data_IF_404838627776
#
_entry.id   IF_404838627776
#
_cell.length_a   1.000
_cell.length_b   1.000
_cell.length_c   1.000
_cell.angle_alpha   90.00
_cell.angle_beta   90.00
_cell.angle_gamma   90.00
#
_symmetry.space_group_name_H-M   'P 1'
#
loop_
_entity.id
_entity.type
_entity.pdbx_description
1 polymer ?
#
# COMPACT_ATOMS: atom_id res chain seq x y z
N UNK A 1 -30.90 -9.69 -11.81
CA UNK A 1 -29.55 -9.71 -12.18
C UNK A 1 -28.60 -9.58 -13.51
N UNK A 2 -28.01 -8.60 -13.44
CA UNK A 2 -27.27 -7.93 -15.11
C UNK A 2 -26.68 -9.03 -14.98
N UNK A 3 -26.23 -10.37 -16.00
CA UNK A 3 -25.73 -10.72 -16.76
C UNK A 3 -24.48 -9.41 -17.36
N UNK A 4 -23.22 -9.10 -16.86
CA UNK A 4 -21.93 -8.75 -17.32
C UNK A 4 -21.06 -9.84 -18.59
N UNK A 5 -21.32 -9.40 -19.87
CA UNK A 5 -20.68 -10.07 -20.70
C UNK A 5 -19.57 -10.07 -20.87
N UNK A 6 -18.19 -10.50 -20.42
CA UNK A 6 -17.26 -10.88 -20.72
C UNK A 6 -16.78 -10.89 -22.12
N UNK A 7 -15.85 -9.68 -22.53
CA UNK A 7 -15.68 -9.50 -23.83
C UNK A 7 -14.30 -10.20 -23.83
N UNK A 8 -13.92 -11.28 -24.59
CA UNK A 8 -12.44 -12.12 -24.49
C UNK A 8 -11.76 -11.53 -25.54
N UNK A 9 -10.97 -10.37 -25.50
CA UNK A 9 -10.25 -9.55 -26.39
C UNK A 9 -8.59 -10.88 -27.48
N UNK A 10 -9.11 -11.30 -27.96
CA UNK A 10 -8.12 -11.96 -28.46
C UNK A 10 -7.19 -11.46 -29.51
N UNK A 11 -5.86 -11.27 -29.06
CA UNK A 11 -5.02 -10.11 -29.62
C UNK A 11 -4.46 -11.24 -30.30
N UNK A 12 -5.12 -11.33 -32.20
CA UNK A 12 -3.94 -12.16 -33.36
C UNK A 12 -2.79 -11.40 -33.72
N UNK A 13 -1.46 -11.84 -33.36
CA UNK A 13 -0.65 -11.64 -33.62
C UNK A 13 0.27 -11.77 -35.03
N UNK A 14 0.04 -11.53 -36.18
CA UNK A 14 0.43 -11.61 -37.20
C UNK A 14 2.06 -11.59 -37.42
N UNK A 15 2.55 -12.43 -37.25
CA UNK A 15 4.05 -12.96 -38.10
C UNK A 15 4.11 -14.00 -39.38
N UNK A 16 4.55 -12.91 -40.56
CA UNK A 16 4.18 -14.19 -41.42
C UNK A 16 5.81 -15.22 -41.56
N UNK A 17 5.44 -16.18 -42.06
CA UNK A 17 6.56 -16.95 -43.47
C UNK A 17 5.67 -18.24 -43.49
N UNK A 18 5.80 -18.47 -44.81
CA UNK A 18 4.58 -19.64 -45.54
C UNK A 18 4.52 -20.70 -45.50
N UNK A 19 3.96 -21.35 -45.93
CA UNK A 19 3.39 -22.73 -45.21
C UNK A 19 2.11 -23.43 -45.00
N UNK A 20 0.81 -23.35 -45.25
CA UNK A 20 0.10 -24.38 -45.09
C UNK A 20 -0.73 -23.89 -43.88
N UNK A 21 -1.16 -22.79 -43.47
CA UNK A 21 -1.88 -22.25 -42.21
C UNK A 21 -3.62 -22.75 -42.35
N UNK A 22 -4.25 -22.86 -43.35
CA UNK A 22 -5.72 -23.09 -43.33
C UNK A 22 -6.45 -24.43 -42.70
N UNK A 23 -5.41 -25.36 -42.52
CA UNK A 23 -5.95 -26.77 -42.23
C UNK A 23 -5.44 -26.85 -40.49
N UNK A 24 -4.64 -26.07 -39.67
CA UNK A 24 -4.28 -26.22 -38.73
C UNK A 24 -5.25 -25.11 -37.47
N UNK A 25 -6.14 -23.96 -38.68
CA UNK A 25 -7.11 -23.38 -37.65
C UNK A 25 -8.33 -23.73 -37.29
N UNK A 26 -9.04 -24.63 -38.60
CA UNK A 26 -9.96 -25.30 -38.65
C UNK A 26 -10.21 -26.69 -37.22
N UNK A 27 -9.24 -27.21 -37.70
CA UNK A 27 -8.16 -28.01 -36.54
C UNK A 27 -8.63 -27.68 -34.57
N UNK A 28 -8.39 -26.24 -34.89
CA UNK A 28 -8.34 -25.68 -33.53
C UNK A 28 -9.51 -25.24 -33.14
N UNK A 29 -10.49 -24.80 -34.36
CA UNK A 29 -11.87 -24.71 -33.84
C UNK A 29 -12.62 -25.57 -33.41
N UNK A 30 -12.67 -26.75 -33.93
CA UNK A 30 -13.22 -27.86 -33.62
C UNK A 30 -12.79 -28.75 -32.76
N UNK A 31 -11.63 -28.04 -31.67
CA UNK A 31 -11.13 -28.88 -30.60
C UNK A 31 -12.05 -28.38 -29.56
N UNK A 32 -12.30 -26.65 -29.62
CA UNK A 32 -12.90 -25.94 -28.97
C UNK A 32 -14.31 -26.55 -28.21
N UNK A 33 -15.36 -26.97 -29.56
CA UNK A 33 -16.59 -27.20 -29.64
C UNK A 33 -16.46 -28.71 -28.62
N UNK A 34 -15.43 -29.26 -28.77
CA UNK A 34 -15.52 -30.85 -28.16
C UNK A 34 -15.31 -30.82 -26.49
N UNK A 35 -15.21 -29.18 -26.34
CA UNK A 35 -14.56 -28.82 -24.29
C UNK A 35 -15.75 -28.45 -24.18
N UNK A 36 -16.57 -27.92 -24.84
CA UNK A 36 -17.84 -27.10 -24.33
C UNK A 36 -19.04 -28.52 -24.10
N UNK A 37 -19.13 -29.45 -25.27
CA UNK A 37 -20.02 -30.89 -24.65
C UNK A 37 -19.44 -31.34 -23.42
N UNK A 38 -18.45 -31.09 -23.15
CA UNK A 38 -18.16 -32.04 -21.71
C UNK A 38 -18.81 -31.55 -19.89
N UNK A 39 -19.57 -30.32 -20.45
CA UNK A 39 -19.61 -29.50 -19.29
C UNK A 39 -21.59 -30.09 -19.18
N UNK A 40 -21.79 -31.08 -19.73
CA UNK A 40 -23.50 -30.91 -19.16
C UNK A 40 -23.58 -32.28 -18.56
N UNK A 41 -23.31 -33.22 -17.50
CA UNK A 41 -24.05 -34.25 -17.18
C UNK A 41 -23.58 -33.75 -15.29
N UNK A 42 -24.40 -33.30 -14.48
CA UNK A 42 -24.14 -33.68 -13.47
C UNK A 42 -25.17 -32.20 -12.56
N UNK A 43 -26.44 -33.04 -12.66
CA UNK A 43 -27.43 -32.37 -11.87
C UNK A 43 -28.87 -33.15 -11.82
N UNK A 44 -29.06 -34.08 -11.24
CA UNK A 44 -30.25 -34.87 -9.85
C UNK A 44 -29.91 -35.51 -8.65
N UNK A 45 -30.26 -34.81 -8.20
CA UNK A 45 -31.06 -34.85 -6.33
C UNK A 45 -30.49 -36.35 -6.05
N UNK A 46 -30.94 -36.32 -4.37
CA UNK A 46 -31.68 -35.43 -3.46
C UNK A 46 -31.35 -35.09 -1.76
N UNK A 47 -31.51 -34.46 -1.06
CA UNK A 47 -32.15 -34.68 -0.19
C UNK A 47 -31.85 -35.50 0.85
N UNK A 48 -31.28 -35.60 2.19
CA UNK A 48 -31.79 -35.94 3.49
C UNK A 48 -30.91 -35.46 4.75
N UNK A 49 -32.19 -34.33 5.25
CA UNK A 49 -31.89 -33.81 6.42
C UNK A 49 -31.98 -34.90 7.67
N UNK A 50 -31.28 -34.65 9.06
CA UNK A 50 -32.30 -34.90 9.96
C UNK A 50 -31.93 -33.30 11.08
N UNK A 51 -33.02 -33.72 11.88
CA UNK A 51 -34.30 -32.85 12.79
C UNK A 51 -33.05 -32.64 14.15
N UNK A 52 -33.53 -31.57 15.06
CA UNK A 52 -32.89 -31.01 15.89
C UNK A 52 -32.67 -31.99 16.96
N UNK A 53 -32.13 -32.39 17.61
CA UNK A 53 -31.68 -32.68 19.50
C UNK A 53 -31.81 -31.28 20.18
N UNK A 54 -32.51 -30.90 21.14
CA UNK A 54 -32.87 -30.50 21.91
C UNK A 54 -32.75 -30.81 23.56
N UNK A 55 -31.33 -30.38 24.24
CA UNK A 55 -31.72 -30.74 26.11
C UNK A 55 -30.51 -30.26 26.85
N UNK A 56 -30.19 -29.93 27.88
CA UNK A 56 -30.98 -28.80 28.38
C UNK A 56 -29.82 -28.24 29.65
N UNK A 57 -29.94 -26.95 29.96
CA UNK A 57 -28.75 -25.99 30.33
C UNK A 57 -28.80 -26.70 32.22
N UNK A 58 -27.42 -26.57 32.58
CA UNK A 58 -27.29 -26.21 33.93
C UNK A 58 -26.41 -25.08 34.34
N UNK A 59 -27.17 -24.23 35.17
CA UNK A 59 -26.12 -23.20 35.56
C UNK A 59 -25.29 -23.63 36.60
N UNK A 60 -24.21 -23.27 36.84
CA UNK A 60 -23.68 -23.01 38.17
C UNK A 60 -22.99 -21.42 38.18
N UNK A 61 -23.68 -21.08 39.80
CA UNK A 61 -22.98 -19.80 40.42
C UNK A 61 -21.98 -20.22 41.20
N UNK A 62 -21.03 -19.42 41.06
CA UNK A 62 -20.14 -19.15 42.02
C UNK A 62 -19.53 -17.76 42.02
N UNK A 63 -19.58 -17.14 43.33
CA UNK A 63 -19.73 -16.17 43.37
C UNK A 63 -18.07 -16.09 44.42
N UNK A 64 -16.95 -15.23 44.10
CA UNK A 64 -16.06 -15.09 44.96
C UNK A 64 -16.09 -13.22 45.11
N UNK A 65 -15.53 -13.65 46.58
CA UNK A 65 -15.40 -12.15 47.39
C UNK A 65 -14.60 -11.18 46.79
N UNK A 66 -14.96 -9.93 46.90
CA UNK A 66 -13.89 -9.28 46.08
C UNK A 66 -13.11 -8.61 47.45
N UNK A 67 -11.63 -8.82 47.57
CA UNK A 67 -10.24 -8.35 48.30
C UNK A 67 -9.97 -6.95 47.78
N UNK A 68 -10.33 -6.34 48.40
CA UNK A 68 -9.92 -4.98 48.22
C UNK A 68 -8.52 -4.46 48.48
N UNK A 69 -7.58 -4.59 48.20
CA UNK A 69 -6.09 -4.02 48.17
C UNK A 69 -6.07 -2.65 47.94
N UNK A 70 -5.86 -2.02 48.71
CA UNK A 70 -5.94 -0.62 48.57
C UNK A 70 -4.02 -0.17 48.07
N UNK A 71 -3.89 0.32 46.82
CA UNK A 71 -2.65 0.66 46.56
C UNK A 71 -2.28 2.03 47.04
N UNK A 72 -1.18 2.09 47.29
CA UNK A 72 -0.41 3.29 47.58
C UNK A 72 -0.43 3.75 46.46
N UNK A 73 -0.67 5.59 46.37
CA UNK A 73 0.42 5.91 45.45
C UNK A 73 1.75 6.64 45.38
N UNK A 74 2.49 5.59 44.41
CA UNK A 74 3.94 5.71 44.00
C UNK A 74 3.62 6.98 43.19
N UNK A 75 4.18 7.80 43.62
CA UNK A 75 4.21 9.74 43.30
C UNK A 75 6.04 9.25 42.15
N UNK A 76 5.61 8.91 40.75
CA UNK A 76 6.99 9.20 39.92
C UNK A 76 6.79 10.43 39.68
N UNK A 77 7.67 11.12 39.71
CA UNK A 77 8.30 12.37 39.25
C UNK A 77 8.75 12.17 37.65
N UNK A 78 8.00 12.19 36.43
CA UNK A 78 8.57 12.40 35.20
C UNK A 78 9.23 13.38 34.91
N UNK A 79 11.19 13.16 34.99
CA UNK A 79 11.17 14.89 34.11
C UNK A 79 11.19 14.69 32.69
N UNK A 80 10.19 15.81 32.28
CA UNK A 80 10.05 15.54 30.97
C UNK A 80 11.20 16.65 30.48
N UNK A 81 12.41 15.88 30.24
CA UNK A 81 13.06 16.63 28.73
C UNK A 81 12.66 17.36 27.90
N UNK A 82 12.33 18.44 27.54
CA UNK A 82 11.35 18.47 26.57
C UNK A 82 12.80 18.91 25.43
N UNK A 83 12.90 18.20 24.46
CA UNK A 83 14.04 17.98 23.16
C UNK A 83 13.14 19.53 22.64
N UNK A 84 13.87 20.18 22.06
CA UNK A 84 12.85 21.40 20.98
C UNK A 84 12.58 20.22 19.54
N UNK A 85 11.19 20.01 19.22
CA UNK A 85 10.99 19.36 18.14
C UNK A 85 11.50 20.36 17.04
N UNK A 86 11.78 19.83 15.61
CA UNK A 86 12.28 20.27 14.55
C UNK A 86 13.36 21.36 14.62
N UNK A 87 14.50 20.96 15.35
CA UNK A 87 15.89 21.68 15.28
C UNK A 87 16.22 22.61 14.29
N UNK A 88 17.35 22.86 15.10
CA UNK A 88 18.10 23.28 13.25
C UNK A 88 18.55 22.36 12.35
N UNK A 89 18.53 20.87 13.30
CA UNK A 89 19.30 20.22 11.62
C UNK A 89 18.40 19.43 10.97
N UNK A 90 16.54 19.87 10.82
CA UNK A 90 15.67 19.85 9.94
C UNK A 90 15.94 20.46 8.99
N UNK A 91 15.56 20.42 7.93
CA UNK A 91 15.67 21.16 6.30
C UNK A 91 14.23 20.89 5.62
N UNK A 92 14.45 22.10 5.11
CA UNK A 92 12.81 22.36 3.80
C UNK A 92 13.55 21.77 3.02
N UNK A 93 14.73 21.83 2.35
CA UNK A 93 15.65 21.72 0.82
C UNK A 93 15.15 19.75 0.86
N UNK A 94 15.53 19.76 -0.40
CA UNK A 94 15.72 18.37 -0.89
C UNK A 94 16.33 17.27 -0.57
N UNK A 95 15.38 16.28 0.12
CA UNK A 95 16.65 14.93 0.30
C UNK A 95 16.70 14.02 -0.44
N UNK A 96 17.79 13.92 -1.49
CA UNK A 96 18.19 12.85 -2.17
C UNK A 96 19.21 12.21 -2.19
N UNK A 97 18.98 11.12 -2.49
CA UNK A 97 20.04 10.24 -2.15
C UNK A 97 21.34 10.01 -3.89
N UNK A 98 22.29 9.89 -2.93
CA UNK A 98 23.29 10.16 -3.85
C UNK A 98 23.49 9.55 -4.94
N UNK A 99 23.66 9.53 -6.56
CA UNK A 99 23.00 8.82 -8.12
C UNK A 99 21.84 9.10 -8.04
N UNK A 100 20.98 9.67 -7.81
CA UNK A 100 19.79 9.68 -7.98
C UNK A 100 19.32 10.42 -9.67
N UNK A 101 18.46 10.34 -10.24
CA UNK A 101 17.77 8.88 -10.58
C UNK A 101 19.05 8.22 -11.17
N UNK A 102 18.82 6.98 -10.84
CA UNK A 102 19.20 5.89 -11.20
C UNK A 102 18.40 4.70 -12.02
N UNK A 103 19.10 3.61 -12.70
CA UNK A 103 18.72 2.52 -13.38
C UNK A 103 17.71 1.97 -12.40
N UNK A 104 16.51 2.00 -12.07
CA UNK A 104 15.01 0.87 -11.79
C UNK A 104 15.67 -0.52 -12.19
N UNK A 105 15.38 -1.58 -11.21
CA UNK A 105 15.65 -2.59 -11.55
C UNK A 105 17.16 -3.64 -11.79
N UNK A 106 18.33 -2.43 -11.28
CA UNK A 106 19.63 -2.83 -11.27
C UNK A 106 20.32 -3.06 -9.77
N UNK A 107 19.61 -2.28 -9.12
CA UNK A 107 20.02 -2.75 -7.72
C UNK A 107 19.44 -3.98 -6.79
N UNK A 108 20.78 -4.56 -6.15
CA UNK A 108 19.61 -5.83 -5.74
C UNK A 108 18.85 -5.68 -4.58
N UNK A 109 18.32 -6.54 -3.97
CA UNK A 109 17.35 -6.63 -3.25
C UNK A 109 15.48 -5.92 -3.68
N UNK A 110 15.01 -6.46 -2.50
CA UNK A 110 13.38 -6.12 -2.86
C UNK A 110 12.96 -5.26 -1.99
N UNK A 111 12.36 -4.18 -2.61
CA UNK A 111 12.05 -3.28 -2.00
C UNK A 111 10.45 -2.84 -2.26
N UNK A 112 9.80 -3.61 -2.00
CA UNK A 112 8.36 -3.99 -2.31
C UNK A 112 7.58 -3.55 -1.01
N UNK A 113 6.84 -2.52 -1.13
CA UNK A 113 6.01 -1.77 -0.20
C UNK A 113 4.50 -2.19 0.41
N UNK A 114 4.63 -2.94 1.70
CA UNK A 114 3.79 -3.58 2.49
C UNK A 114 2.62 -2.97 2.93
N UNK A 115 3.19 -1.36 3.38
CA UNK A 115 2.32 -0.91 3.93
C UNK A 115 2.47 0.46 4.23
N UNK A 116 1.81 1.41 4.28
CA UNK A 116 1.69 3.14 4.74
C UNK A 116 0.83 3.16 5.70
N UNK A 117 1.49 4.13 6.42
CA UNK A 117 0.77 4.85 7.44
C UNK A 117 1.17 6.64 7.64
N UNK A 118 0.23 7.09 8.48
CA UNK A 118 0.28 8.51 9.19
C UNK A 118 -0.16 8.44 10.10
N UNK A 119 1.11 9.15 10.84
CA UNK A 119 0.78 9.65 12.51
C UNK A 119 1.40 10.74 13.01
N UNK A 120 0.78 11.24 14.03
CA UNK A 120 0.70 12.70 14.47
C UNK A 120 1.87 12.47 15.95
N UNK A 121 3.26 13.20 15.74
CA UNK A 121 3.69 13.08 17.47
C UNK A 121 3.79 14.61 18.03
N UNK A 122 4.14 15.03 18.88
CA UNK A 122 4.82 16.52 19.40
C UNK A 122 5.12 16.92 18.01
N UNK A 123 5.12 18.23 17.70
CA UNK A 123 6.09 18.88 17.07
C UNK A 123 6.33 18.71 15.59
N UNK A 124 5.35 17.54 14.89
CA UNK A 124 5.43 16.98 13.68
C UNK A 124 4.62 15.90 13.30
N UNK A 125 4.62 15.70 11.98
CA UNK A 125 3.53 14.65 11.70
C UNK A 125 4.16 13.72 10.78
N UNK A 126 4.37 12.34 10.67
CA UNK A 126 5.43 11.53 9.80
C UNK A 126 3.69 10.66 8.98
N UNK A 127 4.54 10.89 7.78
CA UNK A 127 4.57 9.57 6.90
C UNK A 127 5.38 8.50 6.95
N UNK A 128 4.96 7.45 6.46
CA UNK A 128 5.68 6.23 6.67
C UNK A 128 5.40 5.12 5.93
N UNK A 129 6.63 4.52 4.94
CA UNK A 129 6.00 3.46 3.98
C UNK A 129 7.10 2.32 4.84
N UNK A 130 6.07 1.59 4.89
CA UNK A 130 7.09 -0.16 5.24
C UNK A 130 6.74 -0.84 3.77
N UNK A 131 8.08 -1.18 4.25
CA UNK A 131 8.70 -2.75 3.16
C UNK A 131 8.26 -4.26 3.49
N UNK A 132 8.28 -5.04 2.56
CA UNK A 132 8.09 -6.62 3.17
C UNK A 132 9.39 -6.99 4.14
N UNK A 133 8.98 -7.53 5.40
CA UNK A 133 9.90 -7.87 6.48
C UNK A 133 11.37 -8.96 6.30
N UNK A 134 11.28 -9.66 4.87
CA UNK A 134 12.16 -9.88 4.60
C UNK A 134 12.87 -8.83 3.12
N UNK A 135 12.33 -7.71 3.25
CA UNK A 135 12.60 -7.14 2.15
C UNK A 135 13.69 -6.14 2.56
N UNK A 136 13.75 -5.01 1.95
CA UNK A 136 14.41 -3.53 2.46
C UNK A 136 14.27 -2.39 1.85
N UNK A 137 14.18 -1.24 2.59
CA UNK A 137 14.59 -0.22 2.21
C UNK A 137 14.99 0.05 0.58
N UNK A 138 14.33 1.06 -0.63
CA UNK A 138 15.08 1.29 -1.36
C UNK A 138 16.61 1.56 -1.25
N UNK A 139 16.77 1.76 -2.71
CA UNK A 139 18.46 2.13 -2.85
C UNK A 139 18.33 3.80 -3.06
N UNK A 140 17.34 3.91 -3.29
CA UNK A 140 17.49 5.44 -3.71
C UNK A 140 16.04 6.36 -3.84
N UNK A 141 15.86 7.40 -3.54
CA UNK A 141 14.61 8.25 -3.70
C UNK A 141 15.29 9.98 -3.76
N UNK A 142 14.05 10.73 -3.58
CA UNK A 142 14.29 11.78 -4.11
C UNK A 142 13.12 12.34 -3.08
N UNK A 143 13.25 13.19 -2.00
CA UNK A 143 12.37 14.15 -1.32
C UNK A 143 12.31 15.11 -1.63
N UNK A 144 11.09 16.38 -2.25
CA UNK A 144 11.00 17.80 -2.20
C UNK A 144 9.74 17.98 -2.23
N UNK A 145 9.65 19.48 -1.59
CA UNK A 145 8.52 20.29 -2.19
C UNK A 145 8.48 20.72 -3.32
N UNK A 146 7.13 20.72 -3.91
CA UNK A 146 7.45 21.04 -5.47
C UNK A 146 6.63 22.39 -5.61
N UNK A 147 6.73 23.72 -6.99
CA UNK A 147 6.27 24.81 -6.86
C UNK A 147 5.21 24.24 -8.18
N UNK A 148 4.32 23.10 -7.85
CA UNK A 148 3.05 23.11 -8.74
C UNK A 148 2.07 21.93 -8.61
N UNK A 149 1.19 21.64 -9.50
CA UNK A 149 -0.01 20.50 -8.60
C UNK A 149 1.10 19.06 -8.93
N UNK A 150 0.68 18.22 -7.71
CA UNK A 150 0.98 16.90 -7.90
C UNK A 150 0.34 16.22 -9.72
N UNK A 151 1.26 15.10 -10.23
CA UNK A 151 0.54 14.47 -11.37
C UNK A 151 0.86 13.26 -11.03
N UNK A 152 -0.31 11.94 -11.46
CA UNK A 152 0.11 11.07 -11.91
C UNK A 152 1.02 10.51 -12.54
N UNK A 153 2.00 9.65 -12.36
CA UNK A 153 3.06 8.71 -12.73
C UNK A 153 2.72 8.11 -14.11
N UNK A 154 3.33 8.33 -15.18
CA UNK A 154 2.86 7.78 -16.89
C UNK A 154 2.26 8.66 -17.26
N UNK A 155 0.36 9.04 -16.74
CA UNK A 155 -0.32 9.75 -17.73
C UNK A 155 -0.07 11.08 -17.22
N UNK A 156 0.75 11.55 -16.38
CA UNK A 156 0.71 13.23 -16.32
C UNK A 156 -0.60 13.99 -15.62
N UNK A 157 -1.28 13.17 -15.65
CA UNK A 157 -3.06 13.91 -15.35
C UNK A 157 -2.66 14.60 -13.90
N UNK A 158 -3.25 15.56 -13.44
CA UNK A 158 -3.48 16.26 -12.28
C UNK A 158 -3.58 15.09 -10.74
N UNK A 159 -3.16 14.56 -10.04
CA UNK A 159 -3.30 13.90 -8.86
C UNK A 159 -4.99 14.84 -7.71
N UNK A 160 -5.80 14.48 -7.42
CA UNK A 160 -7.05 14.88 -6.89
C UNK A 160 -7.07 14.72 -5.33
N UNK A 161 -6.04 16.04 -4.75
CA UNK A 161 -5.92 15.47 -3.53
C UNK A 161 -5.69 17.49 -2.55
N UNK A 162 -6.32 16.81 -1.18
CA UNK A 162 -6.25 18.46 -0.67
C UNK A 162 -4.97 18.75 -0.22
N UNK A 163 -5.18 19.97 0.51
CA UNK A 163 -3.65 21.02 0.90
C UNK A 163 -2.73 21.94 -0.54
N UNK A 164 -1.88 22.44 0.31
CA UNK A 164 -1.96 23.27 -0.71
C UNK A 164 -0.32 23.70 -1.06
N UNK A 165 0.29 22.72 -0.20
CA UNK A 165 2.13 22.72 -0.60
C UNK A 165 2.17 21.22 -0.30
N UNK A 166 2.90 20.63 -1.15
CA UNK A 166 3.17 19.26 -1.59
C UNK A 166 4.43 18.52 -1.54
N UNK A 167 4.79 17.97 -0.88
CA UNK A 167 5.99 16.59 -0.65
C UNK A 167 5.69 15.58 -1.63
N UNK A 168 6.95 15.73 -3.05
CA UNK A 168 6.87 14.96 -3.36
C UNK A 168 7.82 13.45 -2.57
N UNK A 169 7.21 12.49 -2.44
CA UNK A 169 8.08 11.55 -1.80
C UNK A 169 8.12 10.47 -3.43
N UNK A 170 9.49 10.49 -3.80
CA UNK A 170 9.59 9.51 -5.22
C UNK A 170 10.55 8.25 -4.17
N UNK A 171 10.59 7.16 -4.98
CA UNK A 171 11.49 5.94 -4.49
C UNK A 171 11.67 5.17 -5.40
N UNK A 172 12.65 4.35 -5.43
CA UNK A 172 12.98 3.05 -6.43
C UNK A 172 12.11 1.68 -5.96
N UNK A 173 11.29 1.71 -6.35
CA UNK A 173 10.43 0.38 -6.15
C UNK A 173 10.42 -0.64 -6.63
N UNK A 174 10.12 -1.93 -6.02
CA UNK A 174 10.11 -3.15 -6.54
C UNK A 174 9.12 -3.42 -7.26
N UNK A 175 8.30 -3.02 -7.42
CA UNK A 175 6.72 -3.12 -8.25
C UNK A 175 6.71 -3.49 -9.80
N UNK A 176 7.42 -3.60 -10.31
CA UNK A 176 7.91 -3.84 -11.71
C UNK A 176 8.36 -5.39 -11.86
N UNK A 177 8.81 -5.11 -10.72
CA UNK A 177 9.38 -7.00 -10.51
C UNK A 177 8.17 -8.11 -10.27
N UNK A 178 6.78 -7.49 -9.43
CA UNK A 178 6.21 -8.69 -9.20
C UNK A 178 5.73 -9.02 -10.28
N UNK A 179 5.21 -10.61 -10.34
CA UNK A 179 4.66 -11.56 -11.38
C UNK A 179 2.88 -11.78 -10.75
N UNK A 180 1.98 -12.10 -11.21
CA UNK A 180 0.27 -12.72 -11.13
C UNK A 180 0.91 -14.14 -10.55
N UNK A 181 0.30 -14.46 -9.29
CA UNK A 181 -0.55 -13.74 -8.89
C UNK A 181 -0.41 -12.73 -7.42
N UNK A 182 0.90 -12.28 -7.43
CA UNK A 182 1.30 -11.55 -6.21
C UNK A 182 1.21 -9.87 -7.06
N UNK A 183 0.62 -8.86 -5.73
CA UNK A 183 -0.06 -7.64 -5.89
C UNK A 183 0.85 -7.05 -5.44
N UNK A 184 1.62 -6.21 -6.17
CA UNK A 184 2.65 -5.21 -5.76
C UNK A 184 2.38 -4.14 -4.15
N UNK A 185 1.57 -3.65 -4.21
CA UNK A 185 0.47 -3.62 -3.10
C UNK A 185 -1.15 -3.36 -3.17
N UNK A 186 -1.51 -3.67 -2.02
CA UNK A 186 -2.74 -4.05 -1.79
C UNK A 186 -3.26 -2.85 -0.76
N UNK A 187 -2.77 -2.37 -0.24
CA UNK A 187 -3.51 -1.21 0.97
C UNK A 187 -4.08 0.31 0.13
N UNK A 188 -3.68 0.61 1.07
CA UNK A 188 -5.00 2.75 0.70
C UNK A 188 -4.07 3.02 -0.35
N UNK A 189 -4.65 4.21 -0.68
CA UNK A 189 -3.71 4.90 -1.76
C UNK A 189 -4.22 6.25 -1.37
N UNK A 190 -5.10 6.38 -0.31
CA UNK A 190 -5.14 8.21 0.18
C UNK A 190 -5.34 7.77 1.79
N UNK A 191 -4.46 9.06 2.44
CA UNK A 191 -4.89 8.91 3.62
C UNK A 191 -4.99 10.53 4.55
N UNK A 192 -6.00 10.71 5.14
CA UNK A 192 -6.35 12.23 5.38
C UNK A 192 -5.74 12.24 6.96
N UNK A 193 -5.25 13.73 6.80
CA UNK A 193 -4.68 14.32 8.29
C UNK A 193 -5.95 14.18 9.51
N UNK A 194 -7.00 14.39 9.12
CA UNK A 194 -7.84 15.22 10.04
C UNK A 194 -8.18 13.32 10.49
N UNK A 195 -8.13 12.16 10.08
CA UNK A 195 -8.63 11.12 10.82
C UNK A 195 -7.85 10.57 11.76
N UNK A 196 -6.69 11.55 12.02
CA UNK A 196 -5.48 10.94 12.86
C UNK A 196 -5.22 12.72 13.64
N UNK A 197 -6.11 13.58 13.29
CA UNK A 197 -5.46 15.29 14.13
C UNK A 197 -3.93 15.64 13.78
N UNK A 198 -3.53 15.48 12.74
CA UNK A 198 -2.47 15.78 12.24
C UNK A 198 -2.55 17.52 11.80
N UNK A 199 -1.23 17.94 12.26
CA UNK A 199 -1.28 19.57 12.76
C UNK A 199 -0.77 20.20 11.44
N UNK A 200 0.09 19.65 10.86
CA UNK A 200 0.21 20.30 8.92
C UNK A 200 0.46 19.32 8.11
N UNK A 201 0.13 17.95 8.06
CA UNK A 201 -0.42 17.07 6.93
C UNK A 201 -1.89 17.08 6.99
N UNK A 202 -2.05 17.36 5.72
CA UNK A 202 -3.50 17.03 5.44
C UNK A 202 -3.56 16.25 4.86
N UNK A 203 -3.30 15.61 3.58
CA UNK A 203 -3.62 14.32 2.89
C UNK A 203 -2.55 13.81 2.30
N UNK A 204 -1.68 12.06 2.38
CA UNK A 204 -1.27 11.65 1.45
C UNK A 204 -1.81 10.76 0.53
N UNK A 205 -1.07 11.20 -1.02
CA UNK A 205 -1.76 10.17 -1.79
C UNK A 205 -0.92 9.30 -2.23
N UNK A 206 -0.90 8.02 -3.55
CA UNK A 206 -0.23 7.69 -4.12
C UNK A 206 -0.52 7.93 -5.69
N UNK A 207 0.56 8.78 -6.59
CA UNK A 207 0.54 9.15 -7.88
C UNK A 207 0.49 7.75 -8.76
N UNK A 208 1.36 6.80 -8.24
CA UNK A 208 1.49 5.39 -8.90
C UNK A 208 2.72 4.90 -9.19
N UNK A 209 3.00 3.72 -9.90
CA UNK A 209 3.95 3.21 -10.03
C UNK A 209 4.24 3.50 -11.62
N UNK A 210 5.47 3.78 -12.14
CA UNK A 210 5.84 3.94 -13.53
C UNK A 210 7.34 3.82 -13.67
N UNK A 211 7.81 3.06 -14.40
CA UNK A 211 9.55 2.63 -15.18
C UNK A 211 10.14 2.38 -13.46
N UNK A 212 9.79 1.71 -12.23
CA UNK A 212 10.42 1.03 -11.57
C UNK A 212 10.03 2.31 -10.39
N UNK A 213 9.64 3.73 -10.17
CA UNK A 213 9.64 4.24 -9.53
C UNK A 213 8.22 4.64 -8.81
N UNK A 214 8.42 4.83 -7.51
CA UNK A 214 6.74 4.38 -6.52
C UNK A 214 6.98 5.93 -6.44
N UNK A 215 5.78 7.07 -6.26
CA UNK A 215 5.74 8.53 -6.10
C UNK A 215 4.51 8.46 -5.05
N UNK A 216 4.77 8.97 -4.22
CA UNK A 216 3.19 9.60 -3.23
C UNK A 216 3.36 11.00 -3.28
N UNK A 217 2.36 11.88 -3.03
CA UNK A 217 2.51 13.26 -2.37
C UNK A 217 1.89 13.11 -1.16
N UNK A 218 2.50 13.84 -0.25
CA UNK A 218 2.26 14.15 1.15
C UNK A 218 1.96 15.93 1.19
N UNK A 219 0.68 15.84 0.93
CA UNK A 219 0.14 17.59 1.27
C UNK A 219 0.11 18.33 2.42
N UNK A 220 0.71 19.19 2.69
CA UNK A 220 0.06 19.91 4.04
C UNK A 220 -0.05 21.43 3.95
N UNK A 221 -0.64 22.00 5.04
CA UNK A 221 -1.07 23.46 4.85
C UNK A 221 0.08 24.38 4.81
N UNK A 222 1.24 24.25 5.25
CA UNK A 222 2.84 24.70 5.05
C UNK A 222 3.49 24.04 4.72
N UNK A 223 4.72 24.23 3.75
CA UNK A 223 5.50 24.07 3.46
C UNK A 223 7.01 24.39 4.85
N UNK A 224 7.12 22.82 5.14
CA UNK A 224 8.14 22.80 6.47
C UNK A 224 9.05 22.06 6.32
N UNK A 225 10.27 22.55 7.34
CA UNK A 225 11.35 21.54 7.89
C UNK A 225 11.06 20.20 7.83
N UNK A 226 11.38 19.14 7.25
CA UNK A 226 11.59 17.82 6.92
C UNK A 226 12.25 17.03 7.36
N UNK A 227 12.36 15.91 7.91
CA UNK A 227 13.32 14.59 8.13
C UNK A 227 12.99 13.59 7.34
N UNK A 228 14.62 13.23 6.77
CA UNK A 228 13.98 11.58 6.18
C UNK A 228 15.55 10.18 6.42
N UNK A 229 14.76 9.58 7.53
CA UNK A 229 15.51 8.37 7.52
C UNK A 229 14.75 6.83 7.19
N UNK A 230 15.69 5.55 7.54
CA UNK A 230 14.92 4.67 7.08
C UNK A 230 15.05 3.90 9.11
N UNK A 231 14.39 2.64 8.83
CA UNK A 231 14.12 1.99 10.23
C UNK A 231 14.25 0.32 9.57
N UNK A 232 15.18 -0.53 10.73
CA UNK A 232 14.96 -1.99 10.48
C UNK A 232 14.16 -2.45 11.47
N UNK A 233 13.30 -3.65 10.83
CA UNK A 233 12.41 -4.38 11.73
C UNK A 233 11.40 -4.08 12.35
N UNK A 234 10.09 -3.78 10.60
CA UNK A 234 10.55 -4.31 9.19
C UNK A 234 11.48 -3.03 8.79
N UNK A 235 12.00 -2.74 7.29
CA UNK A 235 12.42 -1.91 6.97
C UNK A 235 11.66 -1.28 6.51
N UNK A 236 11.68 0.47 7.05
CA UNK A 236 10.68 1.75 6.66
C UNK A 236 11.78 2.71 6.07
N UNK A 237 10.61 3.85 5.45
CA UNK A 237 11.20 4.86 4.90
C UNK A 237 10.18 5.88 5.64
N UNK A 238 11.05 6.46 6.35
CA UNK A 238 9.97 7.17 7.18
C UNK A 238 10.40 9.12 6.42
N UNK A 239 9.74 9.54 6.85
CA UNK A 239 9.04 11.48 6.57
C UNK A 239 9.07 11.89 7.56
N UNK A 240 9.57 12.66 8.73
CA UNK A 240 8.82 13.50 9.57
C UNK A 240 8.57 14.94 8.96
N UNK A 241 7.43 15.39 9.16
CA UNK A 241 7.07 17.20 8.66
C UNK A 241 6.84 18.01 9.96
N UNK A 242 7.62 18.91 10.11
CA UNK A 242 7.37 19.85 11.28
C UNK A 242 5.74 20.64 10.90
N UNK A 243 5.26 20.45 12.64
CA UNK A 243 3.68 21.53 12.71
C UNK A 243 4.05 22.74 13.31
#
# INVERSE_FOLDING_TARGET
>A
MKRFLMCLSVAVAAAGCGGDSSDELEAALERIEELEAAQQDDAETPSTQPTPTASPATSSTTTAPPTTTTAAPTTTTSTTTTVPVCDASWSAAPDVTSGWPSAAFSAPGRSLQEEVRIGTHPGYDRFLIEFEEDGRTPNGWSISWISGSPLHDGSGEPVDMEGDEFLEVRYLGSAGSVTYPEVWYDGPQEFFGSAIGAGNLVEAEMAGDYEGYVTWYVSAETARPFNVFTLTGPPRLVVDICH
#
